data_IF_093654350723
#
_entry.id   IF_093654350723
#
_cell.length_a   1.000
_cell.length_b   1.000
_cell.length_c   1.000
_cell.angle_alpha   90.00
_cell.angle_beta   90.00
_cell.angle_gamma   90.00
#
_symmetry.space_group_name_H-M   'P 1'
#
loop_
_entity.id
_entity.type
_entity.pdbx_description
1 polymer ?
#
# COMPACT_ATOMS: atom_id res chain seq x y z
N UNK A 1 -4.66 4.11 19.93
CA UNK A 1 -3.45 3.69 19.44
C UNK A 1 -3.14 5.23 18.92
N UNK A 2 -1.67 5.23 18.96
CA UNK A 2 -0.86 5.85 18.32
C UNK A 2 -0.41 5.68 17.15
N UNK A 3 -0.46 5.44 15.78
CA UNK A 3 0.44 5.18 14.72
C UNK A 3 1.07 6.28 14.60
N UNK A 4 2.05 5.79 13.50
CA UNK A 4 3.03 6.77 12.97
C UNK A 4 2.34 6.67 11.50
N UNK A 5 2.39 5.49 10.96
CA UNK A 5 1.90 5.18 9.70
C UNK A 5 0.07 5.44 9.19
N UNK A 6 -0.62 5.12 10.43
CA UNK A 6 -2.11 5.52 10.26
C UNK A 6 -2.65 7.09 10.97
N UNK A 7 -2.45 8.09 10.28
CA UNK A 7 -2.90 9.19 11.16
C UNK A 7 -4.33 9.67 11.12
N UNK A 8 -4.58 10.05 12.09
CA UNK A 8 -6.21 10.53 11.77
C UNK A 8 -7.32 10.66 10.23
N UNK A 9 -6.49 11.41 9.97
CA UNK A 9 -7.00 11.79 8.31
C UNK A 9 -6.95 10.68 7.27
N UNK A 10 -6.24 9.83 7.37
CA UNK A 10 -6.31 9.13 6.11
C UNK A 10 -6.89 7.30 7.56
N UNK A 11 -6.74 6.95 8.29
CA UNK A 11 -8.10 6.53 9.07
C UNK A 11 -9.30 6.88 8.81
N UNK A 12 -9.53 8.24 8.81
CA UNK A 12 -10.91 8.93 8.37
C UNK A 12 -11.53 8.34 6.83
N UNK A 13 -9.91 8.40 6.04
CA UNK A 13 -10.45 8.03 4.17
C UNK A 13 -10.94 6.57 3.91
N UNK A 14 -9.90 5.37 5.39
CA UNK A 14 -10.12 4.03 4.86
C UNK A 14 -11.71 3.91 5.50
N UNK A 15 -12.68 5.07 6.20
CA UNK A 15 -13.60 4.54 6.55
C UNK A 15 -14.50 4.32 5.12
N UNK A 16 -14.41 5.41 3.94
CA UNK A 16 -15.36 5.11 2.85
C UNK A 16 -14.42 3.55 1.84
N UNK A 17 -13.35 3.09 2.36
CA UNK A 17 -12.51 2.20 2.04
C UNK A 17 -12.32 1.11 2.94
N UNK A 18 -13.25 0.33 3.31
CA UNK A 18 -13.47 -1.07 4.06
C UNK A 18 -12.51 -2.27 3.31
N UNK A 19 -12.24 -2.95 3.80
CA UNK A 19 -12.16 -4.26 3.01
C UNK A 19 -13.14 -5.10 2.00
N UNK A 20 -12.38 -5.24 1.18
CA UNK A 20 -13.54 -5.71 0.18
C UNK A 20 -14.19 -4.44 -0.44
N UNK A 21 -14.11 -3.54 -0.64
CA UNK A 21 -15.09 -2.55 -0.61
C UNK A 21 -14.73 -2.15 -2.24
N UNK A 22 -13.43 -2.72 -2.80
CA UNK A 22 -13.11 -2.31 -4.27
C UNK A 22 -12.95 -3.41 -4.93
N UNK A 23 -13.44 -4.69 -4.44
CA UNK A 23 -13.58 -6.00 -5.42
C UNK A 23 -14.02 -5.64 -6.65
N UNK A 24 -13.64 -6.29 -7.80
CA UNK A 24 -13.88 -6.30 -8.93
C UNK A 24 -13.80 -4.84 -9.98
N UNK A 25 -13.00 -3.92 -9.25
CA UNK A 25 -12.98 -2.70 -9.41
C UNK A 25 -11.33 -2.64 -10.52
N UNK A 26 -10.66 -3.51 -10.81
CA UNK A 26 -9.33 -4.02 -11.28
C UNK A 26 -8.53 -2.68 -11.56
N UNK A 27 -8.00 -2.42 -12.35
CA UNK A 27 -7.23 -1.01 -12.54
C UNK A 27 -7.94 0.34 -12.33
N UNK A 28 -9.52 0.35 -12.20
CA UNK A 28 -9.97 1.52 -11.42
C UNK A 28 -10.40 1.44 -10.04
N UNK A 29 -9.36 0.66 -9.22
CA UNK A 29 -9.27 0.65 -8.01
C UNK A 29 -8.63 1.94 -7.12
N UNK A 30 -9.20 2.55 -6.69
CA UNK A 30 -8.31 3.62 -5.82
C UNK A 30 -6.98 3.50 -4.51
N UNK A 31 -6.04 3.78 -4.84
CA UNK A 31 -5.21 3.42 -4.09
C UNK A 31 -5.24 5.03 -3.45
N UNK A 32 -5.22 4.98 -2.05
CA UNK A 32 -5.49 5.45 -1.66
C UNK A 32 -3.93 6.47 -0.41
N UNK A 33 -2.86 5.58 -0.03
CA UNK A 33 -1.65 5.88 -0.17
C UNK A 33 -0.82 5.05 -0.81
N UNK A 34 0.32 5.56 -0.25
CA UNK A 34 1.45 4.89 -0.90
C UNK A 34 2.47 4.81 0.62
N UNK A 35 2.80 3.74 0.84
CA UNK A 35 3.88 3.49 1.86
C UNK A 35 5.40 3.06 1.36
N UNK A 36 6.46 3.25 1.70
CA UNK A 36 7.54 2.85 0.94
C UNK A 36 9.29 2.68 1.69
N UNK A 37 9.83 2.31 1.57
CA UNK A 37 10.85 1.81 2.19
C UNK A 37 11.86 1.57 1.13
N UNK A 38 12.45 2.19 0.77
CA UNK A 38 14.08 2.14 -0.50
C UNK A 38 13.04 2.27 -1.95
N UNK A 39 13.45 1.07 -1.98
CA UNK A 39 12.36 0.67 -3.65
C UNK A 39 11.14 -0.21 -3.57
N UNK A 40 11.11 -0.27 -2.35
CA UNK A 40 9.49 -1.03 -1.55
C UNK A 40 8.69 -0.41 -2.34
N UNK A 41 6.98 -0.03 -2.37
CA UNK A 41 5.94 -0.04 -2.37
C UNK A 41 4.85 -0.75 -1.71
N UNK A 42 3.72 -0.08 -1.15
CA UNK A 42 2.63 -0.50 -0.77
C UNK A 42 1.45 0.47 -1.60
N UNK A 43 0.72 0.09 -2.35
CA UNK A 43 0.14 1.12 -2.95
C UNK A 43 -1.17 0.60 -2.52
N UNK A 44 -1.43 1.35 -1.46
CA UNK A 44 -2.77 0.94 -0.68
C UNK A 44 -4.12 1.02 -0.54
N UNK A 45 -5.02 -0.12 -0.71
CA UNK A 45 -6.11 0.36 -1.51
C UNK A 45 -7.51 0.53 -0.51
N UNK A 46 -7.70 -0.35 0.57
CA UNK A 46 -8.23 -0.12 1.60
C UNK A 46 -7.64 -0.49 2.82
N UNK A 47 -8.43 -0.68 3.83
CA UNK A 47 -7.96 -0.83 5.36
C UNK A 47 -8.95 -0.71 6.42
N UNK A 48 -9.00 -1.20 7.37
CA UNK A 48 -10.00 -0.83 8.46
C UNK A 48 -9.16 -1.11 9.91
N UNK A 49 -9.74 -1.03 11.32
CA UNK A 49 -9.41 -1.38 12.69
C UNK A 49 -9.20 -2.84 12.30
N UNK A 50 -8.49 -3.55 13.42
CA UNK A 50 -8.78 -4.81 13.56
C UNK A 50 -7.89 -5.34 14.79
N UNK A 51 -8.54 -5.35 15.89
CA UNK A 51 -8.34 -5.62 17.19
C UNK A 51 -8.29 -4.31 17.42
N UNK A 52 -6.57 -4.15 18.08
CA UNK A 52 -5.63 -3.32 18.66
C UNK A 52 -4.29 -3.10 17.13
N UNK A 53 -5.07 -3.26 16.32
CA UNK A 53 -4.18 -3.39 14.58
C UNK A 53 -4.79 -2.53 13.82
N UNK A 54 -4.44 -2.02 12.56
CA UNK A 54 -4.97 -1.38 11.03
C UNK A 54 -4.02 -2.25 10.43
N UNK A 55 -5.18 -3.11 9.76
CA UNK A 55 -5.12 -4.22 8.42
C UNK A 55 -5.55 -3.59 7.36
N UNK A 56 -4.32 -3.60 6.75
CA UNK A 56 -4.20 -3.04 4.62
C UNK A 56 -4.54 -4.13 3.99
N UNK A 57 -5.11 -3.62 2.64
CA UNK A 57 -5.10 -4.81 1.31
C UNK A 57 -4.19 -3.35 0.22
N UNK A 58 -3.16 -3.98 -0.37
CA UNK A 58 -2.25 -3.30 -0.79
C UNK A 58 -1.43 -4.21 -1.59
N UNK A 59 -1.25 -3.33 -2.83
CA UNK A 59 -0.21 -4.38 -3.84
C UNK A 59 1.04 -3.64 -3.65
N UNK A 60 1.99 -4.81 -3.41
CA UNK A 60 3.48 -4.46 -3.10
C UNK A 60 4.49 -4.31 -4.29
N UNK A 61 5.07 -3.99 -4.49
CA UNK A 61 6.66 -3.71 -5.29
C UNK A 61 7.65 -3.46 -5.33
N UNK A 62 8.73 -4.25 -5.70
CA UNK A 62 10.02 -4.00 -5.25
C UNK A 62 10.96 -5.12 -4.69
N UNK A 63 9.69 -5.88 -4.13
CA UNK A 63 10.49 -7.50 -3.71
C UNK A 63 10.57 -8.23 -4.80
N UNK A 64 11.04 -9.72 -4.52
CA UNK A 64 10.90 -10.90 -5.35
C UNK A 64 9.94 -10.63 -6.27
N UNK A 65 8.84 -10.68 -5.96
CA UNK A 65 7.52 -10.42 -6.62
C UNK A 65 6.73 -9.24 -6.41
N UNK A 66 5.06 -8.65 -7.69
CA UNK A 66 4.96 -7.77 -6.99
C UNK A 66 3.07 -8.67 -6.88
N UNK A 67 2.42 -8.53 -5.70
CA UNK A 67 1.56 -9.29 -5.46
C UNK A 67 0.35 -7.83 -4.28
N UNK A 68 -0.65 -8.72 -5.12
CA UNK A 68 -1.77 -8.37 -3.49
C UNK A 68 -1.56 -8.98 -2.35
N UNK A 69 -1.51 -8.44 -1.31
CA UNK A 69 -1.41 -8.14 0.18
C UNK A 69 -1.87 -7.98 0.87
N UNK A 70 -2.56 -8.38 2.02
CA UNK A 70 -2.43 -8.08 3.63
C UNK A 70 -0.86 -7.66 3.84
N UNK A 71 -1.53 -6.26 5.04
CA UNK A 71 -0.85 -6.21 5.85
C UNK A 71 -0.89 -5.02 7.08
N UNK A 72 -0.35 -5.67 8.08
CA UNK A 72 -0.62 -5.23 9.58
C UNK A 72 0.01 -4.08 9.42
N UNK A 73 -0.59 -2.49 10.31
CA UNK A 73 0.10 -1.51 10.11
C UNK A 73 1.71 -1.59 11.33
N UNK A 74 0.86 -2.37 12.51
CA UNK A 74 1.96 -2.65 13.46
C UNK A 74 3.57 -3.49 13.11
N UNK A 75 3.07 -4.53 12.46
CA UNK A 75 4.37 -5.37 11.50
C UNK A 75 5.13 -4.12 10.89
N UNK A 76 4.55 -3.69 9.79
CA UNK A 76 4.71 -2.65 8.91
C UNK A 76 6.11 -1.57 9.62
N UNK A 77 5.22 -0.72 11.14
CA UNK A 77 5.78 0.01 11.93
C UNK A 77 7.36 -0.53 12.39
N UNK A 78 7.41 -2.03 12.12
CA UNK A 78 8.66 -2.84 13.26
C UNK A 78 9.36 -2.43 12.08
N UNK A 79 9.31 -2.80 10.75
CA UNK A 79 10.46 -2.68 9.73
C UNK A 79 10.84 -1.58 9.56
N UNK A 80 12.50 -2.08 9.23
CA UNK A 80 13.40 -0.73 9.00
C UNK A 80 14.53 -1.50 8.43
N UNK A 81 15.27 -0.57 7.94
CA UNK A 81 16.59 -0.53 6.76
C UNK A 81 17.82 -0.71 8.15
N UNK A 82 19.16 -1.14 7.93
CA UNK A 82 19.93 -0.70 8.39
C UNK A 82 20.85 0.50 7.46
N UNK A 83 21.45 1.25 7.42
CA UNK A 83 21.82 1.66 6.11
C UNK A 83 23.49 2.19 6.32
N UNK A 84 23.85 1.78 7.58
CA UNK A 84 25.51 1.96 8.14
C UNK A 84 25.75 1.86 9.72
N UNK A 85 26.82 1.34 10.05
CA UNK A 85 27.18 1.93 10.88
C UNK A 85 26.84 3.18 12.19
N UNK A 86 26.65 3.31 12.99
CA UNK A 86 25.79 4.42 13.95
C UNK A 86 24.62 5.42 12.92
N UNK A 87 24.01 4.85 12.06
CA UNK A 87 23.47 5.46 11.06
C UNK A 87 21.77 5.25 11.90
N UNK A 88 20.77 5.95 12.38
CA UNK A 88 19.29 5.80 12.30
C UNK A 88 19.15 4.86 11.55
N UNK A 89 18.32 3.68 11.90
CA UNK A 89 17.58 3.19 11.05
C UNK A 89 16.77 3.63 10.16
N UNK A 90 16.69 3.72 9.06
CA UNK A 90 15.56 3.73 8.02
C UNK A 90 13.65 3.14 8.11
N UNK A 91 12.81 3.36 8.55
CA UNK A 91 11.44 2.70 8.48
C UNK A 91 10.61 2.99 7.44
N UNK A 92 9.81 2.16 6.99
CA UNK A 92 8.48 2.46 6.54
C UNK A 92 8.17 3.94 6.24
N UNK A 93 7.96 4.98 5.22
CA UNK A 93 7.61 5.75 5.59
C UNK A 93 5.95 5.91 4.22
N UNK A 94 5.66 7.23 4.74
CA UNK A 94 4.48 7.31 4.21
C UNK A 94 4.94 8.66 2.71
N UNK A 95 4.25 8.42 1.77
CA UNK A 95 4.43 9.41 0.77
C UNK A 95 3.36 10.22 0.69
N UNK A 96 3.69 11.57 1.45
CA UNK A 96 2.99 12.94 1.78
C UNK A 96 2.60 13.52 0.03
N UNK A 97 2.86 13.24 -0.72
CA UNK A 97 2.92 14.05 -2.17
C UNK A 97 1.95 13.50 -2.44
N UNK A 98 1.64 11.95 -2.44
CA UNK A 98 0.34 10.98 -3.28
C UNK A 98 -0.55 11.42 -3.46
N UNK A 99 -1.24 11.15 -4.38
CA UNK A 99 -2.85 12.09 -4.31
C UNK A 99 -3.61 10.60 -4.73
N UNK A 100 -4.67 10.31 -3.85
CA UNK A 100 -5.59 9.25 -4.24
C UNK A 100 -6.12 9.08 -5.68
N UNK A 101 -5.84 8.50 -6.30
CA UNK A 101 -6.57 7.92 -7.82
C UNK A 101 -6.37 6.25 -8.22
N UNK A 102 -7.10 6.07 -9.19
CA UNK A 102 -7.09 4.85 -9.75
C UNK A 102 -5.63 4.16 -9.89
N UNK A 103 -5.53 2.87 -9.84
CA UNK A 103 -3.90 2.20 -9.94
C UNK A 103 -3.89 2.36 -11.11
N UNK A 104 -5.04 2.40 -12.25
CA UNK A 104 -4.20 1.63 -13.46
C UNK A 104 -3.71 3.61 -13.74
N UNK A 105 -4.12 4.80 -13.36
CA UNK A 105 -2.93 6.08 -13.65
C UNK A 105 -2.01 6.31 -12.77
N UNK A 106 -1.26 5.14 -12.06
CA UNK A 106 -0.13 5.57 -10.76
C UNK A 106 1.06 4.68 -12.13
N UNK A 107 1.91 5.80 -12.19
CA UNK A 107 3.20 5.76 -13.39
C UNK A 107 4.37 4.84 -12.99
N UNK A 108 4.12 3.74 -12.44
CA UNK A 108 5.09 2.81 -11.95
C UNK A 108 5.01 1.59 -13.08
N UNK A 109 6.02 1.00 -13.39
CA UNK A 109 6.00 0.10 -14.72
C UNK A 109 6.02 -1.19 -13.97
N UNK A 110 6.04 -1.44 -13.13
CA UNK A 110 6.16 -2.85 -12.36
C UNK A 110 4.50 -3.30 -12.10
N UNK A 111 4.06 -1.94 -10.88
CA UNK A 111 2.53 -2.43 -11.10
C UNK A 111 2.00 -1.95 -12.53
N UNK A 112 2.12 -1.61 -13.52
CA UNK A 112 0.92 -1.44 -14.42
C UNK A 112 1.71 -2.36 -15.22
N UNK A 113 2.81 -3.07 -15.20
CA UNK A 113 3.14 -4.62 -15.56
C UNK A 113 2.13 -5.74 -15.02
N UNK A 114 1.81 -5.69 -13.27
CA UNK A 114 1.85 -6.56 -12.37
C UNK A 114 -0.27 -6.58 -13.01
N UNK A 115 -0.35 -5.44 -13.02
CA UNK A 115 -1.75 -5.31 -13.30
C UNK A 115 -2.34 -5.54 -14.56
N UNK A 116 -1.36 -5.12 -15.86
CA UNK A 116 -1.64 -5.44 -17.34
C UNK A 116 -1.89 -7.16 -17.09
N UNK A 117 -0.56 -7.96 -16.82
CA UNK A 117 -1.15 -9.31 -16.42
C UNK A 117 -1.84 -10.11 -15.49
N UNK A 118 -2.43 -9.23 -14.99
CA UNK A 118 -4.10 -9.93 -14.20
C UNK A 118 -4.77 -9.78 -15.10
N UNK A 119 -5.26 -8.37 -15.32
CA UNK A 119 -6.83 -7.93 -16.05
C UNK A 119 -6.70 -7.63 -17.16
N UNK A 120 -5.94 -7.89 -18.26
CA UNK A 120 -6.08 -7.78 -19.65
C UNK A 120 -5.33 -8.87 -20.59
N UNK A 121 -5.64 -9.65 -19.79
CA UNK A 121 -5.03 -11.25 -20.38
C UNK A 121 -6.38 -12.33 -20.45
N UNK A 122 -7.68 -11.40 -20.53
CA UNK A 122 -8.85 -12.11 -20.64
C UNK A 122 -9.55 -11.44 -21.72
N UNK A 123 -9.64 -11.70 -22.65
CA UNK A 123 -10.47 -11.66 -24.04
C UNK A 123 -9.90 -12.55 -24.91
N UNK A 124 -10.31 -14.01 -24.65
CA UNK A 124 -10.45 -14.88 -25.71
C UNK A 124 -11.96 -15.76 -25.03
#
# INVERSE_FOLDING_TARGET
>A
MTSRLITPQLAEQFKQYPLYSQDGKKKDAICLCVFFIGKVRWYVLEGQPEGNDFTLFSIVVGLADTEYGYASIKEMESISVDVGHNLPKIPILQDKSFKSCPIGNIPDERLQSFLSDMYDREEV
#
